data_IF_663218685631
#
_entry.id   IF_663218685631
#
_cell.length_a   1.000
_cell.length_b   1.000
_cell.length_c   1.000
_cell.angle_alpha   90.00
_cell.angle_beta   90.00
_cell.angle_gamma   90.00
#
_symmetry.space_group_name_H-M   'P 1'
#
loop_
_entity.id
_entity.type
_entity.pdbx_description
1 polymer ?
#
# COMPACT_ATOMS: atom_id res chain seq x y z
N UNK A 1 -23.56 10.52 4.11
CA UNK A 1 -22.23 11.21 4.14
C UNK A 1 -20.80 10.27 4.63
N UNK A 2 -20.41 9.83 3.60
CA UNK A 2 -18.92 9.40 4.11
C UNK A 2 -18.56 10.20 4.85
N UNK A 3 -17.94 9.74 5.70
CA UNK A 3 -16.53 10.52 6.78
C UNK A 3 -15.44 11.44 6.00
N UNK A 4 -14.93 12.29 6.01
CA UNK A 4 -13.95 12.41 5.38
C UNK A 4 -13.02 11.60 5.61
N UNK A 5 -12.76 10.91 4.83
CA UNK A 5 -11.54 9.57 4.63
C UNK A 5 -9.91 10.30 5.10
N UNK A 6 -9.87 10.76 6.47
CA UNK A 6 -8.16 10.83 6.47
C UNK A 6 -7.87 10.24 5.73
N UNK A 7 -7.26 10.39 4.84
CA UNK A 7 -6.48 8.98 3.85
C UNK A 7 -5.01 9.24 4.47
N UNK A 8 -4.80 8.41 5.20
CA UNK A 8 -3.31 8.44 6.07
C UNK A 8 -1.98 7.50 5.27
N UNK A 9 -2.42 6.78 4.55
CA UNK A 9 -1.28 5.70 3.86
C UNK A 9 -2.19 5.81 2.34
N UNK A 10 -0.80 6.10 1.54
CA UNK A 10 -0.41 5.06 0.01
C UNK A 10 -0.18 3.91 -0.50
N UNK A 11 -0.41 2.96 -0.84
CA UNK A 11 0.28 1.67 -1.22
C UNK A 11 0.39 2.22 -2.67
N UNK A 12 1.94 2.51 -3.12
CA UNK A 12 2.48 2.83 -4.27
C UNK A 12 2.93 1.41 -4.71
N UNK A 13 2.65 1.03 -6.03
CA UNK A 13 3.24 -0.10 -6.71
C UNK A 13 3.85 0.57 -8.11
N UNK A 14 4.66 -0.68 -8.18
CA UNK A 14 5.90 -0.27 -9.12
C UNK A 14 5.17 -0.17 -10.38
N UNK A 15 5.73 1.59 -11.43
CA UNK A 15 5.15 1.10 -12.08
C UNK A 15 5.54 0.89 -13.83
N UNK A 16 4.96 -0.25 -13.81
CA UNK A 16 5.18 -1.13 -14.77
C UNK A 16 5.06 -0.65 -16.19
N UNK A 17 3.81 0.45 -16.16
CA UNK A 17 3.31 1.34 -16.86
C UNK A 17 3.47 3.18 -17.13
N UNK A 18 4.53 3.20 -16.44
CA UNK A 18 5.28 4.99 -16.85
C UNK A 18 4.79 5.64 -15.39
N UNK A 19 3.15 5.18 -14.96
CA UNK A 19 2.73 5.79 -13.50
C UNK A 19 3.04 4.78 -12.78
N UNK A 20 2.77 5.14 -11.53
CA UNK A 20 2.95 4.09 -10.15
C UNK A 20 1.46 3.91 -10.09
N UNK A 21 0.88 2.73 -9.98
CA UNK A 21 -0.48 2.57 -9.29
C UNK A 21 -0.12 2.95 -7.91
N UNK A 22 -1.48 3.85 -7.33
CA UNK A 22 -1.10 4.23 -6.15
C UNK A 22 -2.76 3.76 -5.58
N UNK A 23 -2.89 2.97 -4.67
CA UNK A 23 -3.93 2.52 -3.61
C UNK A 23 -4.19 3.21 -2.11
N UNK A 24 -5.28 4.07 -2.03
CA UNK A 24 -5.62 4.23 -0.17
C UNK A 24 -5.93 3.40 0.33
N UNK A 25 -5.37 2.81 1.55
CA UNK A 25 -5.27 2.24 2.44
C UNK A 25 -6.09 2.81 4.09
N UNK A 26 -7.05 2.36 4.47
CA UNK A 26 -7.84 2.99 5.22
C UNK A 26 -7.27 3.11 6.67
N UNK A 27 -6.07 2.46 6.91
CA UNK A 27 -5.30 2.44 8.86
C UNK A 27 -3.87 3.56 8.13
N UNK A 28 -3.45 3.72 9.47
CA UNK A 28 -1.99 4.53 9.12
C UNK A 28 -1.25 3.36 8.76
N UNK A 29 -0.14 4.51 8.32
CA UNK A 29 1.42 3.35 7.84
C UNK A 29 1.79 2.66 8.49
N UNK A 30 1.79 2.81 9.82
CA UNK A 30 2.44 1.90 10.46
C UNK A 30 1.57 0.43 10.95
N UNK A 31 0.42 0.34 10.30
CA UNK A 31 -0.31 -0.42 10.54
C UNK A 31 -0.50 -1.72 8.94
N UNK A 32 0.70 -1.20 8.28
CA UNK A 32 1.24 -1.98 7.38
C UNK A 32 2.83 -2.63 6.91
N UNK A 33 2.92 -3.67 6.93
CA UNK A 33 4.13 -3.98 6.57
C UNK A 33 4.11 -5.03 5.08
N UNK A 34 5.37 -4.67 4.16
CA UNK A 34 5.42 -5.26 3.02
C UNK A 34 6.36 -6.31 3.39
N UNK A 35 6.08 -7.43 2.86
CA UNK A 35 7.20 -8.84 2.73
C UNK A 35 7.21 -9.29 1.36
N UNK A 36 8.62 -9.26 1.14
CA UNK A 36 9.31 -9.85 -0.30
C UNK A 36 9.01 -11.73 0.00
N UNK A 37 8.25 -12.24 -0.45
CA UNK A 37 7.93 -13.88 -0.56
C UNK A 37 8.98 -14.43 -1.27
N UNK A 38 8.93 -13.88 -2.71
CA UNK A 38 9.82 -14.58 -3.55
C UNK A 38 10.62 -13.15 -4.49
N UNK A 39 11.69 -13.22 -5.12
CA UNK A 39 13.08 -12.27 -5.58
C UNK A 39 11.41 -11.38 -6.28
N UNK A 40 10.48 -11.24 -6.89
CA UNK A 40 9.80 -10.44 -7.53
C UNK A 40 8.74 -10.09 -7.09
N UNK A 41 8.40 -10.85 -6.19
CA UNK A 41 6.86 -11.08 -5.30
C UNK A 41 6.73 -10.30 -4.07
N UNK A 42 5.97 -9.39 -3.56
CA UNK A 42 5.46 -8.92 -2.61
C UNK A 42 4.20 -8.94 -1.93
N UNK A 43 3.94 -9.07 -1.07
CA UNK A 43 3.04 -9.20 0.12
C UNK A 43 2.96 -8.14 0.98
N UNK A 44 1.96 -6.97 1.09
CA UNK A 44 1.29 -6.10 2.00
C UNK A 44 0.28 -7.03 3.02
N UNK A 45 0.76 -6.69 4.40
CA UNK A 45 -0.62 -7.47 5.04
C UNK A 45 -0.58 -5.75 6.09
N UNK A 46 -1.59 -5.71 6.28
CA UNK A 46 -2.67 -4.84 7.01
C UNK A 46 -2.92 -5.38 8.30
N UNK A 47 -3.57 -4.38 9.19
CA UNK A 47 -4.35 -5.18 10.73
C UNK A 47 -4.70 -6.21 10.76
N UNK A 48 -4.48 -7.03 11.97
CA UNK A 48 -5.02 -8.26 11.84
C UNK A 48 -3.73 -9.35 11.18
N UNK A 49 -3.13 -9.34 10.13
CA UNK A 49 -2.29 -9.63 9.21
C UNK A 49 -3.24 -10.13 7.81
N UNK A 50 -4.31 -9.60 7.77
CA UNK A 50 -4.86 -9.34 6.02
C UNK A 50 -4.08 -8.90 5.26
N UNK A 51 -4.26 -9.89 4.14
CA UNK A 51 -3.49 -9.62 2.99
C UNK A 51 -4.29 -8.41 2.31
N UNK A 52 -3.52 -7.27 2.12
CA UNK A 52 -4.27 -6.55 1.31
C UNK A 52 -3.75 -6.33 -0.23
N UNK A 53 -2.33 -6.85 -0.61
CA UNK A 53 -2.56 -6.84 -1.51
C UNK A 53 -0.61 -7.98 -1.75
N UNK A 54 -1.05 -8.59 -3.20
CA UNK A 54 -0.10 -9.44 -3.42
C UNK A 54 0.23 -9.62 -4.69
N UNK A 55 1.12 -9.17 -5.30
CA UNK A 55 1.47 -9.11 -6.63
C UNK A 55 2.85 -8.94 -6.89
N UNK A 56 3.51 -8.25 -8.34
CA UNK A 56 4.91 -8.30 -9.05
C UNK A 56 5.35 -6.90 -8.06
N UNK A 57 6.26 -7.03 -7.45
CA UNK A 57 6.43 -5.04 -6.89
C UNK A 57 8.24 -4.91 -7.20
N UNK A 58 8.73 -3.86 -7.01
CA UNK A 58 8.51 -3.42 -5.17
C UNK A 58 7.38 -2.75 -5.01
N UNK A 59 7.12 -2.39 -3.87
CA UNK A 59 5.62 -2.00 -3.72
C UNK A 59 6.41 -1.04 -2.39
N UNK A 60 6.08 0.10 -2.08
CA UNK A 60 5.89 1.04 -0.79
C UNK A 60 4.57 1.62 -0.15
N UNK A 61 4.78 1.57 1.33
CA UNK A 61 3.85 2.30 2.02
C UNK A 61 4.50 3.95 2.15
N UNK A 62 3.53 4.77 1.80
CA UNK A 62 3.73 6.03 2.47
C UNK A 62 2.41 6.83 2.81
N UNK A 63 3.02 7.85 3.69
CA UNK A 63 1.84 8.51 4.35
C UNK A 63 1.56 9.49 3.34
N UNK A 64 0.27 9.36 3.18
CA UNK A 64 -0.66 10.80 2.31
C UNK A 64 -0.26 12.06 3.36
N UNK A 65 0.22 12.60 1.89
CA UNK A 65 0.68 13.87 2.22
C UNK A 65 0.11 15.00 1.60
N UNK A 66 -1.26 15.86 1.91
CA UNK A 66 -1.95 16.97 1.35
C UNK A 66 -1.19 17.40 1.19
N UNK A 67 -0.70 17.35 -0.19
CA UNK A 67 -0.60 18.39 -1.39
C UNK A 67 -1.39 20.03 -1.81
#
# INVERSE_FOLDING_TARGET
>A
MHPPMIYPTILRMHPWFGQPEEELLPGPPEDYRVEQQAKDWFVVRGPGGQVVHSGLGPVQILPARHG
#
